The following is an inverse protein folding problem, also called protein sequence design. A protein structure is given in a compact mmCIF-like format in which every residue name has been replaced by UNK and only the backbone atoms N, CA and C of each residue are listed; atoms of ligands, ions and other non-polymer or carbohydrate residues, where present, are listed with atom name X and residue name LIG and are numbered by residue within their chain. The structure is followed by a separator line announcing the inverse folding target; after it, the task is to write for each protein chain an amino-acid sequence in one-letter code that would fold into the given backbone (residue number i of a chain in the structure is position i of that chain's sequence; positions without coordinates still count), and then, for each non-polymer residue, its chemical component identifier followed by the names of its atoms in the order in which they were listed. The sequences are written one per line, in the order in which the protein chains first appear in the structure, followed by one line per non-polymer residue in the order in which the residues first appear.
data_IF_847383133194
#
_entry.id   IF_847383133194
#
_cell.length_a   1.000
_cell.length_b   1.000
_cell.length_c   1.000
_cell.angle_alpha   90.00
_cell.angle_beta   90.00
_cell.angle_gamma   90.00
#
_symmetry.space_group_name_H-M   'P 1'
#
loop_
_entity.id
_entity.type
_entity.pdbx_description
1 polymer ?
#
# COMPACT_ATOMS: atom_id res chain seq x y z
N UNK A 1 -19.07 -22.41 -10.49
CA UNK A 1 -20.46 -22.60 -11.16
C UNK A 1 -21.62 -22.77 -9.94
N UNK A 2 -21.72 -22.67 -8.96
CA UNK A 2 -22.42 -22.33 -7.54
C UNK A 2 -23.43 -21.26 -7.67
N UNK A 3 -22.97 -20.11 -7.22
CA UNK A 3 -23.73 -18.86 -7.69
C UNK A 3 -24.26 -18.59 -8.95
N UNK A 4 -23.91 -19.42 -9.75
CA UNK A 4 -24.86 -18.83 -11.33
C UNK A 4 -25.72 -20.14 -11.45
N UNK A 5 -26.50 -20.75 -10.66
CA UNK A 5 -27.49 -21.40 -10.52
C UNK A 5 -28.28 -21.46 -9.12
N UNK A 6 -27.75 -19.99 -8.14
CA UNK A 6 -28.59 -19.60 -7.19
C UNK A 6 -28.59 -18.26 -7.09
N UNK A 7 -29.67 -17.41 -6.23
CA UNK A 7 -30.50 -18.45 -5.99
C UNK A 7 -31.09 -18.95 -6.58
N UNK A 8 -32.46 -19.81 -6.20
CA UNK A 8 -33.26 -19.98 -6.83
C UNK A 8 -34.66 -19.54 -6.20
N UNK A 9 -35.38 -19.20 -6.86
CA UNK A 9 -36.66 -18.06 -5.88
C UNK A 9 -37.99 -18.19 -6.81
N UNK A 10 -38.32 -19.41 -6.68
CA UNK A 10 -39.54 -19.61 -7.24
C UNK A 10 -40.96 -18.87 -6.99
N UNK A 11 -42.16 -18.22 -7.70
CA UNK A 11 -42.53 -17.21 -7.68
C UNK A 11 -44.46 -17.78 -7.01
N UNK A 12 -44.31 -19.41 -7.78
CA UNK A 12 -45.66 -20.25 -7.80
C UNK A 12 -45.78 -21.30 -6.85
N UNK A 13 -46.76 -21.58 -6.10
CA UNK A 13 -46.91 -22.79 -4.71
C UNK A 13 -46.14 -22.78 -3.82
N UNK A 14 -45.89 -21.52 -3.45
CA UNK A 14 -44.50 -21.57 -2.19
C UNK A 14 -45.77 -20.89 -0.62
N UNK A 15 -45.40 -21.63 0.30
CA UNK A 15 -46.01 -21.70 1.79
C UNK A 15 -45.80 -20.16 2.23
N UNK A 16 -45.14 -19.45 2.08
CA UNK A 16 -45.23 -18.04 2.09
C UNK A 16 -45.16 -16.79 1.00
N UNK A 17 -45.36 -15.56 1.84
CA UNK A 17 -45.57 -14.36 0.84
C UNK A 17 -44.47 -13.99 0.50
N UNK A 18 -44.36 -13.75 -1.16
CA UNK A 18 -42.74 -13.56 -2.00
C UNK A 18 -42.52 -12.08 -1.79
N UNK A 19 -43.02 -11.42 -1.05
CA UNK A 19 -42.38 -10.27 -0.47
C UNK A 19 -41.21 -10.55 0.40
N UNK A 20 -41.07 -11.84 0.88
CA UNK A 20 -40.06 -11.90 1.46
C UNK A 20 -38.59 -11.90 0.65
N UNK A 21 -38.65 -12.15 -0.41
CA UNK A 21 -37.10 -12.23 -1.44
C UNK A 21 -36.54 -10.55 -1.47
N UNK A 22 -37.49 -9.97 -0.84
CA UNK A 22 -37.13 -8.46 -0.95
C UNK A 22 -37.16 -7.84 0.41
N UNK A 23 -36.44 -6.78 0.83
CA UNK A 23 -36.20 -6.22 2.29
C UNK A 23 -36.73 -5.22 1.71
N UNK A 24 -37.71 -4.29 2.42
CA UNK A 24 -38.11 -2.89 2.62
C UNK A 24 -37.12 -1.68 3.77
N UNK A 25 -36.70 -0.86 2.99
CA UNK A 25 -35.87 -0.12 3.61
C UNK A 25 -36.87 1.28 3.86
N UNK A 26 -36.55 1.66 4.86
CA UNK A 26 -37.09 3.30 5.43
C UNK A 26 -37.39 4.48 4.70
N UNK A 27 -36.59 4.11 3.88
CA UNK A 27 -36.83 5.33 2.49
C UNK A 27 -37.57 4.71 1.18
N UNK A 28 -38.33 3.11 1.88
CA UNK A 28 -39.39 2.49 0.59
C UNK A 28 -38.30 1.94 -0.76
N UNK A 29 -37.87 1.95 -0.46
CA UNK A 29 -36.63 1.16 -1.32
C UNK A 29 -36.56 -0.27 -0.94
N UNK A 30 -36.95 -1.00 -2.51
CA UNK A 30 -36.89 -2.73 -2.20
C UNK A 30 -35.54 -3.20 -2.47
N UNK A 31 -34.50 -4.04 -1.49
CA UNK A 31 -33.44 -4.57 -1.82
C UNK A 31 -33.84 -6.00 -1.66
N UNK A 32 -33.27 -6.44 -3.27
CA UNK A 32 -33.63 -8.13 -3.21
C UNK A 32 -32.28 -8.44 -2.42
N UNK A 33 -32.79 -9.78 -2.04
CA UNK A 33 -32.43 -10.29 -1.29
C UNK A 33 -31.52 -11.88 -2.02
N UNK A 34 -30.42 -11.52 -2.77
CA UNK A 34 -29.95 -12.45 -3.44
C UNK A 34 -28.75 -13.53 -2.54
N UNK A 35 -29.36 -14.12 -1.74
CA UNK A 35 -28.89 -15.12 -1.08
C UNK A 35 -30.09 -15.68 -0.56
N UNK A 36 -30.99 -15.31 -0.32
CA UNK A 36 -32.08 -16.64 -0.30
C UNK A 36 -32.90 -17.39 -1.37
N UNK A 37 -33.25 -18.64 -0.95
CA UNK A 37 -33.17 -19.81 -1.88
C UNK A 37 -34.42 -21.06 -1.04
N UNK A 38 -35.67 -21.21 -2.14
CA UNK A 38 -36.64 -21.67 -2.00
C UNK A 38 -36.43 -22.99 -2.57
N UNK A 39 -36.10 -24.16 -2.05
CA UNK A 39 -36.40 -25.82 -2.94
C UNK A 39 -37.58 -26.70 -2.68
N UNK A 40 -38.53 -26.76 -3.73
CA UNK A 40 -39.66 -26.98 -3.87
C UNK A 40 -39.81 -28.45 -3.06
N UNK A 41 -38.84 -29.45 -3.80
CA UNK A 41 -38.40 -30.42 -3.10
C UNK A 41 -38.60 -31.16 -1.79
N UNK A 42 -38.14 -29.81 -0.76
CA UNK A 42 -37.94 -30.39 0.63
C UNK A 42 -38.35 -29.33 1.39
N UNK A 43 -39.28 -28.58 0.25
CA UNK A 43 -40.13 -27.27 1.34
C UNK A 43 -39.40 -26.74 2.48
N UNK A 44 -38.29 -26.29 1.73
CA UNK A 44 -37.54 -25.75 2.77
C UNK A 44 -36.81 -24.46 2.27
N UNK A 45 -36.47 -23.72 3.29
CA UNK A 45 -35.87 -21.95 2.63
C UNK A 45 -34.26 -22.13 2.98
N UNK A 46 -33.15 -21.79 2.19
CA UNK A 46 -31.77 -21.59 2.28
C UNK A 46 -31.35 -20.48 1.93
N UNK A 47 -29.84 -20.38 2.68
CA UNK A 47 -29.09 -19.24 2.06
C UNK A 47 -27.91 -19.38 1.64
N UNK A 48 -27.74 -19.41 0.36
CA UNK A 48 -27.02 -19.68 -0.93
C UNK A 48 -25.85 -19.29 -0.33
N UNK A 49 -25.37 -18.22 0.41
CA UNK A 49 -24.00 -17.52 0.63
C UNK A 49 -23.41 -18.51 2.13
N UNK A 50 -24.51 -18.77 3.00
CA UNK A 50 -23.96 -19.47 4.63
C UNK A 50 -23.85 -21.18 3.43
N UNK A 51 -25.01 -21.62 2.62
CA UNK A 51 -24.67 -23.17 2.73
C UNK A 51 -23.38 -23.04 1.87
N UNK A 52 -22.98 -22.52 1.15
CA UNK A 52 -21.76 -21.80 0.92
C UNK A 52 -20.00 -21.88 1.26
N UNK A 53 -20.25 -21.22 2.56
CA UNK A 53 -19.25 -20.98 3.00
C UNK A 53 -18.63 -21.53 4.58
N UNK A 54 -20.15 -22.10 5.00
CA UNK A 54 -20.09 -22.53 6.53
C UNK A 54 -19.02 -23.91 6.22
N UNK A 55 -17.96 -24.02 7.68
CA UNK A 55 -17.47 -24.93 7.55
C UNK A 55 -17.92 -26.32 8.26
N UNK A 56 -18.11 -27.62 8.50
CA UNK A 56 -18.41 -28.78 9.07
C UNK A 56 -17.40 -28.70 10.64
N UNK A 57 -16.78 -27.54 11.25
CA UNK A 57 -16.28 -27.16 12.13
C UNK A 57 -16.86 -26.47 13.29
N UNK A 58 -17.96 -25.48 12.81
CA UNK A 58 -18.87 -24.82 13.25
C UNK A 58 -19.62 -25.41 14.29
N UNK A 59 -20.03 -25.18 15.92
CA UNK A 59 -20.87 -25.86 16.76
C UNK A 59 -22.29 -24.88 16.83
N UNK A 60 -21.95 -24.50 15.75
CA UNK A 60 -23.21 -23.33 15.37
C UNK A 60 -23.72 -23.36 14.15
N UNK A 61 -24.50 -24.49 13.56
CA UNK A 61 -24.79 -24.52 12.32
C UNK A 61 -26.10 -23.60 12.34
N UNK A 62 -26.07 -22.75 11.44
CA UNK A 62 -27.34 -21.84 11.10
C UNK A 62 -28.64 -22.38 10.67
N UNK A 63 -30.24 -22.64 11.13
CA UNK A 63 -30.95 -23.60 10.62
C UNK A 63 -31.34 -23.24 9.11
N UNK A 64 -30.73 -21.90 8.17
CA UNK A 64 -30.64 -21.91 6.87
C UNK A 64 -29.49 -23.01 6.17
N UNK A 65 -28.78 -23.55 6.84
CA UNK A 65 -27.95 -24.48 6.23
C UNK A 65 -28.57 -25.70 5.70
N UNK A 66 -29.07 -26.01 7.22
CA UNK A 66 -30.09 -27.42 7.55
C UNK A 66 -30.93 -27.47 6.52
N UNK A 67 -31.65 -26.17 6.17
CA UNK A 67 -33.34 -25.84 5.52
C UNK A 67 -34.39 -25.57 6.49
N UNK A 68 -34.53 -24.44 6.50
CA UNK A 68 -35.57 -23.77 7.17
C UNK A 68 -37.22 -24.36 6.85
N UNK A 69 -37.82 -24.59 7.68
CA UNK A 69 -39.17 -24.91 7.51
C UNK A 69 -40.71 -24.39 8.40
N UNK A 70 -40.23 -23.59 9.01
CA UNK A 70 -40.81 -22.61 10.09
C UNK A 70 -41.53 -21.53 9.19
N UNK A 71 -42.44 -21.63 8.48
CA UNK A 71 -42.99 -20.59 7.70
C UNK A 71 -44.14 -19.07 8.12
N UNK A 72 -44.62 -19.54 9.60
CA UNK A 72 -45.49 -18.82 10.78
C UNK A 72 -45.04 -17.64 11.08
N UNK A 73 -43.18 -18.00 11.05
CA UNK A 73 -42.30 -16.60 11.48
C UNK A 73 -41.20 -16.55 10.78
N UNK A 74 -41.96 -16.58 9.08
CA UNK A 74 -40.26 -16.54 8.32
C UNK A 74 -39.50 -15.00 8.74
N UNK A 75 -40.64 -14.15 8.42
CA UNK A 75 -39.60 -12.97 8.12
C UNK A 75 -39.25 -12.32 9.09
N UNK A 76 -39.56 -12.72 10.51
CA UNK A 76 -38.52 -12.47 11.40
C UNK A 76 -37.52 -13.55 11.57
N UNK A 77 -37.46 -14.63 11.44
CA UNK A 77 -36.39 -15.11 11.08
C UNK A 77 -35.75 -15.23 10.28
N UNK A 78 -35.95 -14.55 9.34
CA UNK A 78 -35.26 -14.09 7.98
C UNK A 78 -34.37 -12.45 8.49
N UNK A 79 -34.97 -11.90 8.89
CA UNK A 79 -34.72 -10.54 9.58
C UNK A 79 -33.37 -10.86 10.47
N UNK A 80 -33.31 -11.75 11.36
CA UNK A 80 -32.60 -12.43 12.61
C UNK A 80 -31.34 -13.03 11.88
N UNK A 81 -32.07 -13.95 10.87
CA UNK A 81 -30.67 -14.32 9.85
C UNK A 81 -29.40 -13.18 9.37
N UNK A 82 -30.19 -12.57 8.49
CA UNK A 82 -29.90 -11.05 8.01
C UNK A 82 -28.86 -10.38 9.02
N UNK A 83 -29.53 -10.10 10.26
CA UNK A 83 -28.96 -9.90 11.36
C UNK A 83 -27.98 -10.59 11.85
N UNK A 84 -27.69 -12.01 11.82
CA UNK A 84 -26.41 -12.78 12.54
C UNK A 84 -24.68 -12.47 11.61
N UNK A 85 -23.76 -12.31 12.82
CA UNK A 85 -22.59 -12.19 12.55
C UNK A 85 -21.90 -13.33 11.46
N UNK A 86 -22.49 -14.40 11.54
CA UNK A 86 -22.18 -15.81 10.66
C UNK A 86 -22.54 -15.37 8.92
N UNK A 87 -23.88 -14.95 8.79
CA UNK A 87 -24.45 -14.43 7.34
C UNK A 87 -23.85 -13.56 6.99
N UNK A 88 -23.15 -12.22 7.95
CA UNK A 88 -22.54 -11.28 7.64
C UNK A 88 -21.19 -11.41 6.87
N UNK A 89 -20.46 -12.56 7.61
CA UNK A 89 -19.06 -13.23 7.25
C UNK A 89 -19.58 -13.58 5.99
N UNK A 90 -20.05 -14.65 5.78
CA UNK A 90 -20.08 -15.50 4.77
C UNK A 90 -20.84 -14.41 3.39
N UNK A 91 -21.36 -13.03 3.48
CA UNK A 91 -21.62 -12.00 2.67
C UNK A 91 -20.18 -11.22 2.11
N UNK A 92 -19.61 -10.92 3.14
CA UNK A 92 -18.22 -10.34 2.88
C UNK A 92 -16.81 -11.18 2.21
N UNK A 93 -17.55 -12.65 2.86
CA UNK A 93 -16.37 -13.24 1.69
C UNK A 93 -17.02 -13.76 0.60
N UNK A 94 -18.27 -13.96 0.06
CA UNK A 94 -18.81 -13.76 -1.41
C UNK A 94 -18.69 -12.50 -2.18
N UNK A 95 -18.49 -11.36 -1.23
CA UNK A 95 -18.13 -10.13 -1.87
C UNK A 95 -16.63 -10.31 -2.75
N UNK A 96 -15.31 -10.61 -1.60
CA UNK A 96 -14.51 -11.01 -1.41
C UNK A 96 -14.23 -11.78 -3.23
N UNK A 97 -15.01 -12.97 -3.04
CA UNK A 97 -14.77 -13.62 -4.13
C UNK A 97 -15.27 -13.18 -5.69
N UNK A 98 -16.26 -12.29 -5.46
CA UNK A 98 -17.04 -12.01 -6.13
C UNK A 98 -16.08 -10.61 -7.05
N UNK A 99 -15.59 -9.81 -6.11
CA UNK A 99 -14.77 -9.08 -6.17
C UNK A 99 -13.20 -9.06 -6.47
N UNK A 100 -12.78 -10.07 -6.51
CA UNK A 100 -11.26 -10.48 -6.65
C UNK A 100 -11.35 -10.32 -8.23
N UNK A 101 -11.56 -9.68 -9.05
CA UNK A 101 -10.98 -8.67 -10.37
C UNK A 101 -10.82 -7.70 -10.34
N UNK A 102 -11.05 -6.93 -8.64
CA UNK A 102 -10.50 -5.37 -9.16
C UNK A 102 -9.91 -5.54 -7.25
N UNK A 103 -9.95 -5.89 -6.40
CA UNK A 103 -9.31 -6.02 -5.14
C UNK A 103 -7.66 -6.51 -5.41
N UNK A 104 -7.03 -7.19 -6.51
CA UNK A 104 -5.81 -7.78 -6.61
C UNK A 104 -5.24 -6.72 -7.68
N UNK A 105 -5.75 -5.76 -8.33
CA UNK A 105 -5.65 -4.95 -9.23
C UNK A 105 -5.29 -3.73 -8.47
N UNK A 106 -6.52 -3.32 -7.18
CA UNK A 106 -5.49 -2.27 -6.77
C UNK A 106 -4.49 -2.79 -5.65
N UNK A 107 -4.49 -3.68 -5.19
CA UNK A 107 -3.46 -3.88 -3.98
C UNK A 107 -2.30 -4.51 -5.52
N UNK A 108 -2.31 -4.88 -6.04
CA UNK A 108 -1.23 -4.77 -7.01
C UNK A 108 -0.40 -3.06 -7.94
N UNK A 109 -1.38 -2.48 -8.31
CA UNK A 109 -1.11 -1.72 -8.38
C UNK A 109 -0.47 -0.36 -7.41
N UNK A 110 -0.96 -0.34 -6.14
CA UNK A 110 -0.37 0.35 -4.92
C UNK A 110 0.78 -0.04 -4.59
N UNK A 111 1.45 -1.50 -4.46
CA UNK A 111 2.34 -2.36 -4.23
C UNK A 111 3.14 -1.84 -5.35
N UNK A 112 2.96 -1.90 -7.28
CA UNK A 112 3.83 -1.36 -7.85
C UNK A 112 4.54 -0.40 -7.59
N UNK A 113 2.93 1.24 -7.67
CA UNK A 113 3.58 2.22 -7.29
C UNK A 113 4.66 2.58 -6.16
N UNK A 114 4.25 1.66 -4.95
CA UNK A 114 5.45 2.38 -3.96
C UNK A 114 7.00 0.87 -4.32
N UNK A 115 6.74 0.33 -5.21
CA UNK A 115 7.99 -0.18 -5.59
C UNK A 115 8.67 0.84 -6.73
N UNK A 116 8.16 1.24 -7.59
CA UNK A 116 8.46 1.91 -8.43
C UNK A 116 9.10 3.48 -7.87
N UNK A 117 8.03 4.09 -6.76
CA UNK A 117 9.08 5.31 -6.19
C UNK A 117 10.12 4.77 -5.15
N UNK A 118 10.36 3.45 -4.94
CA UNK A 118 12.00 3.09 -3.89
C UNK A 118 12.66 2.76 -5.27
N UNK A 119 12.48 2.49 -6.22
CA UNK A 119 13.09 2.23 -7.58
C UNK A 119 13.98 3.55 -8.34
N UNK A 120 12.95 4.74 -7.72
CA UNK A 120 13.60 5.65 -8.43
C UNK A 120 14.30 6.47 -7.50
N UNK A 121 14.13 6.40 -5.86
CA UNK A 121 14.82 6.58 -4.78
C UNK A 121 16.35 5.99 -4.62
N UNK A 122 15.95 4.62 -4.80
CA UNK A 122 17.65 4.23 -5.08
C UNK A 122 18.51 4.58 -5.89
N UNK A 123 17.69 4.75 -7.32
CA UNK A 123 18.48 5.61 -8.49
C UNK A 123 19.12 6.63 -8.68
N UNK A 124 18.00 7.82 -7.67
CA UNK A 124 18.72 9.23 -7.11
C UNK A 124 19.95 8.85 -6.10
N UNK A 125 19.54 7.90 -4.93
CA UNK A 125 20.76 7.61 -4.06
C UNK A 125 21.57 7.27 -4.87
N UNK A 126 22.03 6.17 -5.95
CA UNK A 126 23.57 5.97 -6.68
C UNK A 126 23.89 6.84 -7.25
N UNK A 127 22.86 7.75 -7.94
CA UNK A 127 23.58 8.65 -8.60
C UNK A 127 24.36 10.11 -7.30
N UNK A 128 24.02 9.98 -6.10
CA UNK A 128 24.33 11.12 -4.50
C UNK A 128 25.97 10.10 -4.57
N UNK A 129 25.89 9.09 -4.69
CA UNK A 129 27.27 8.31 -4.03
C UNK A 129 27.98 8.67 -4.94
N UNK A 130 27.72 8.53 -6.14
CA UNK A 130 28.76 8.41 -7.44
C UNK A 130 29.08 9.39 -6.95
N UNK A 131 28.35 11.12 -6.85
CA UNK A 131 28.77 12.57 -7.13
C UNK A 131 29.97 12.26 -5.71
N UNK A 132 29.45 11.58 -4.78
CA UNK A 132 30.33 11.69 -3.15
C UNK A 132 31.51 10.56 -3.50
N UNK A 133 32.13 9.88 -4.23
CA UNK A 133 32.90 8.86 -4.68
C UNK A 133 33.89 9.79 -5.32
N UNK A 134 33.11 10.49 -6.88
CA UNK A 134 33.96 11.42 -7.22
C UNK A 134 34.95 12.32 -6.72
N UNK A 135 34.10 13.43 -5.35
CA UNK A 135 34.67 14.33 -5.03
C UNK A 135 35.74 13.76 -4.14
N UNK A 136 35.32 12.37 -3.20
CA UNK A 136 36.36 11.80 -2.66
C UNK A 136 37.84 11.49 -3.63
N UNK A 137 37.85 10.99 -4.65
CA UNK A 137 38.73 10.88 -5.26
C UNK A 137 39.62 12.00 -5.95
N UNK A 138 38.74 12.65 -6.12
CA UNK A 138 39.09 14.02 -6.65
C UNK A 138 39.91 14.70 -5.28
N UNK A 139 39.92 14.53 -4.24
CA UNK A 139 40.02 15.07 -2.75
C UNK A 139 39.37 16.49 -2.77
N UNK A 140 38.24 16.91 -3.85
CA UNK A 140 37.63 17.85 -3.46
C UNK A 140 36.12 18.66 -2.29
N UNK A 141 36.43 19.29 -1.79
CA UNK A 141 35.82 20.42 -0.38
C UNK A 141 34.32 19.78 -1.17
N UNK A 142 33.89 19.13 -0.39
CA UNK A 142 32.02 19.44 -0.55
C UNK A 142 31.67 20.36 -0.68
N UNK A 143 31.79 21.05 0.11
CA UNK A 143 30.41 22.27 0.70
C UNK A 143 31.79 23.73 0.34
N UNK A 144 30.75 24.80 -0.10
CA UNK A 144 31.02 25.99 -0.32
C UNK A 144 30.91 26.99 0.74
N UNK A 145 31.89 27.94 0.83
CA UNK A 145 32.13 28.72 2.12
C UNK A 145 30.31 29.30 2.90
N UNK A 146 29.57 29.84 1.67
CA UNK A 146 28.33 30.50 2.19
C UNK A 146 27.00 30.07 0.98
N UNK A 147 26.14 30.29 1.57
CA UNK A 147 24.85 29.58 0.88
C UNK A 147 24.48 27.90 0.06
N UNK A 148 24.62 26.70 1.18
CA UNK A 148 24.29 25.46 0.73
C UNK A 148 22.65 25.24 0.71
N UNK A 149 21.88 26.02 0.43
CA UNK A 149 20.32 25.99 0.28
C UNK A 149 19.85 25.52 -0.63
N UNK A 150 19.33 24.56 -0.47
CA UNK A 150 18.46 24.00 -1.88
C UNK A 150 17.43 24.82 -2.61
N UNK A 151 17.00 25.87 -1.72
CA UNK A 151 16.44 27.38 -2.26
C UNK A 151 17.31 28.28 -2.98
N UNK A 152 18.56 28.22 -2.36
CA UNK A 152 19.28 29.12 -3.10
C UNK A 152 19.83 28.83 -4.46
N UNK A 153 19.69 27.23 -5.17
CA UNK A 153 20.13 26.41 -5.73
C UNK A 153 19.78 27.12 -7.10
N UNK A 154 18.92 28.32 -7.63
CA UNK A 154 18.89 29.15 -8.78
C UNK A 154 19.33 30.20 -8.68
N UNK A 155 20.63 30.59 -7.66
CA UNK A 155 21.20 31.92 -7.80
C UNK A 155 23.05 31.41 -8.69
N UNK A 156 22.62 31.55 -9.99
CA UNK A 156 24.03 30.78 -10.12
C UNK A 156 25.52 31.86 -9.91
N UNK A 157 24.39 33.05 -9.12
CA UNK A 157 26.02 34.13 -8.77
C UNK A 157 26.45 33.38 -7.04
N UNK A 158 25.79 32.56 -6.76
CA UNK A 158 26.36 32.12 -5.32
C UNK A 158 26.72 31.10 -5.43
N UNK A 159 28.33 30.76 -4.64
CA UNK A 159 29.02 29.57 -4.58
C UNK A 159 28.50 28.46 -3.35
N UNK A 160 27.43 27.32 -4.15
CA UNK A 160 26.98 26.56 -3.57
C UNK A 160 28.11 25.17 -2.98
N UNK A 161 29.11 25.20 -3.45
CA UNK A 161 30.15 24.63 -3.02
C UNK A 161 30.26 23.00 -4.16
N UNK A 162 31.21 22.34 -4.25
CA UNK A 162 31.44 21.13 -5.62
C UNK A 162 30.23 19.99 -5.66
N UNK A 163 30.04 19.77 -4.20
CA UNK A 163 28.11 19.10 -4.15
C UNK A 163 27.33 19.60 -4.91
N UNK A 164 26.73 20.47 -4.62
CA UNK A 164 25.68 21.50 -5.53
C UNK A 164 25.83 21.42 -6.82
N UNK A 165 26.77 22.39 -7.26
CA UNK A 165 27.59 22.31 -8.21
C UNK A 165 27.66 21.28 -9.60
N UNK A 166 28.00 20.52 -9.10
CA UNK A 166 28.35 18.82 -9.47
C UNK A 166 26.58 18.04 -9.76
N UNK A 167 25.67 18.27 -8.62
CA UNK A 167 24.31 17.76 -8.67
C UNK A 167 23.49 18.51 -9.82
N UNK A 168 23.62 20.03 -9.84
CA UNK A 168 22.98 20.94 -10.90
C UNK A 168 23.44 20.88 -11.89
N UNK A 169 24.97 20.21 -12.39
CA UNK A 169 25.38 19.82 -13.51
C UNK A 169 24.85 18.24 -14.46
N UNK A 170 24.96 17.43 -13.73
CA UNK A 170 24.44 16.80 -13.88
C UNK A 170 22.52 16.47 -13.59
N UNK A 171 21.83 17.32 -13.00
CA UNK A 171 20.65 17.10 -13.66
C UNK A 171 20.29 18.14 -14.60
N UNK A 172 21.19 18.56 -15.61
CA UNK A 172 20.80 19.15 -16.90
C UNK A 172 20.76 17.67 -18.07
N UNK A 173 21.44 16.72 -17.57
CA UNK A 173 21.46 15.62 -18.32
C UNK A 173 20.41 14.50 -17.60
N UNK A 174 20.46 14.31 -16.41
CA UNK A 174 19.71 13.13 -15.95
C UNK A 174 18.51 13.97 -15.77
N UNK A 175 17.14 13.45 -16.34
CA UNK A 175 15.63 13.79 -16.06
C UNK A 175 14.95 13.65 -14.79
N UNK A 176 15.53 12.23 -14.38
CA UNK A 176 14.96 11.88 -12.57
C UNK A 176 16.03 12.86 -11.61
N UNK A 177 17.23 13.42 -11.81
CA UNK A 177 17.82 14.25 -10.88
C UNK A 177 17.31 15.66 -11.01
N UNK A 178 17.28 15.69 -12.27
CA UNK A 178 16.25 17.20 -12.45
C UNK A 178 15.41 17.15 -11.84
N UNK A 179 14.47 16.42 -11.76
CA UNK A 179 12.26 16.43 -11.11
C UNK A 179 12.86 16.54 -9.49
N UNK A 180 13.73 15.71 -9.33
CA UNK A 180 14.01 15.60 -7.67
C UNK A 180 14.85 17.16 -7.00
N UNK A 181 15.60 17.60 -8.01
CA UNK A 181 16.26 18.74 -7.71
C UNK A 181 14.70 19.61 -7.38
N UNK A 182 14.46 19.85 -8.39
CA UNK A 182 12.80 20.88 -8.53
C UNK A 182 12.41 20.41 -7.27
N UNK A 183 11.58 19.10 -7.37
CA UNK A 183 10.83 18.78 -5.98
C UNK A 183 11.60 19.63 -4.58
N UNK A 184 13.23 19.26 -4.84
CA UNK A 184 13.66 20.00 -3.49
C UNK A 184 13.84 21.36 -3.38
N UNK A 185 14.14 22.33 -3.94
CA UNK A 185 13.83 23.43 -4.60
C UNK A 185 12.74 24.17 -3.70
N UNK A 186 11.47 23.02 -4.65
CA UNK A 186 10.10 23.62 -3.52
C UNK A 186 9.66 23.59 -2.60
N UNK A 187 10.09 22.97 -2.10
CA UNK A 187 9.92 22.27 -0.87
C UNK A 187 10.72 23.04 0.27
N UNK A 188 12.02 23.61 -0.13
CA UNK A 188 12.70 24.37 0.74
C UNK A 188 12.28 25.53 0.46
N UNK A 189 11.44 26.51 -0.93
CA UNK A 189 10.54 27.62 -0.94
C UNK A 189 9.55 27.78 0.34
N UNK A 190 8.80 26.71 0.30
CA UNK A 190 7.38 26.54 0.73
C UNK A 190 7.69 26.36 2.51
N UNK A 191 8.46 25.89 2.64
CA UNK A 191 9.06 25.80 4.34
C UNK A 191 9.60 27.09 4.70
N UNK A 192 10.70 28.15 4.17
CA UNK A 192 11.17 29.18 4.54
C UNK A 192 9.83 30.09 4.92
N UNK A 193 8.97 30.30 3.85
CA UNK A 193 7.71 30.92 3.74
C UNK A 193 7.00 30.60 4.98
N UNK A 194 6.70 29.38 5.62
CA UNK A 194 5.99 28.96 6.41
C UNK A 194 6.25 29.53 8.12
N UNK A 195 7.81 28.55 7.81
CA UNK A 195 8.42 28.77 9.18
C UNK A 195 9.51 29.76 9.46
N UNK A 196 9.71 30.53 8.44
CA UNK A 196 10.62 31.50 8.88
C UNK A 196 12.14 31.01 9.59
N UNK A 197 12.49 29.15 9.26
CA UNK A 197 13.60 29.12 9.54
C UNK A 197 14.11 28.43 8.40
N UNK A 198 15.63 28.76 8.57
CA UNK A 198 16.79 27.99 7.33
C UNK A 198 16.42 26.75 8.35
N UNK A 199 16.61 25.57 7.17
CA UNK A 199 17.36 23.98 7.25
C UNK A 199 16.78 22.93 8.30
N UNK A 200 17.23 21.63 7.47
CA UNK A 200 16.12 20.40 7.64
C UNK A 200 15.49 20.14 6.40
N UNK A 201 15.76 20.03 5.24
CA UNK A 201 15.01 18.97 4.62
C UNK A 201 15.36 17.46 4.74
N UNK A 202 14.33 16.55 4.80
CA UNK A 202 14.97 14.84 4.82
C UNK A 202 15.11 14.63 3.36
N UNK A 203 15.74 14.79 2.47
CA UNK A 203 15.99 14.96 1.22
C UNK A 203 17.49 13.95 0.98
N UNK A 204 17.94 13.78 -0.17
CA UNK A 204 19.44 13.05 -0.24
C UNK A 204 20.25 14.25 -0.62
N UNK A 205 19.89 15.47 -0.70
CA UNK A 205 21.04 16.82 -0.82
C UNK A 205 21.15 17.28 0.38
N UNK A 206 20.07 16.75 1.15
CA UNK A 206 20.41 17.79 2.85
C UNK A 206 21.82 17.48 2.87
N UNK A 207 22.35 18.24 4.04
CA UNK A 207 23.59 18.41 4.60
C UNK A 207 24.03 16.86 5.40
N UNK A 208 22.96 16.80 5.87
CA UNK A 208 22.40 16.07 7.70
C UNK A 208 22.94 14.25 6.59
N UNK A 209 22.00 14.08 5.32
CA UNK A 209 22.02 12.89 4.89
C UNK A 209 23.14 12.77 3.95
N UNK A 210 24.12 13.54 3.66
CA UNK A 210 25.57 13.64 2.96
C UNK A 210 26.24 13.05 4.06
N UNK A 211 26.22 13.56 5.31
CA UNK A 211 26.94 13.70 6.86
C UNK A 211 26.77 12.12 6.97
N UNK A 212 25.74 11.71 7.11
CA UNK A 212 25.35 10.30 7.41
C UNK A 212 25.98 9.20 6.64
N UNK A 213 25.49 9.52 4.98
CA UNK A 213 26.13 8.94 4.10
C UNK A 213 27.92 8.49 3.84
N UNK A 214 28.62 10.16 4.53
CA UNK A 214 29.82 9.79 4.04
C UNK A 214 30.53 9.18 6.08
N UNK A 215 29.79 9.22 7.12
CA UNK A 215 30.11 8.55 8.06
C UNK A 215 29.98 6.58 7.58
N UNK A 216 29.11 6.50 7.13
CA UNK A 216 28.30 4.81 6.48
C UNK A 216 29.73 4.40 5.62
N UNK A 217 30.12 5.52 4.78
CA UNK A 217 31.00 4.97 4.05
C UNK A 217 32.43 5.12 4.64
N UNK A 218 32.86 5.82 5.39
CA UNK A 218 34.09 5.80 6.26
C UNK A 218 34.15 4.33 7.01
N UNK A 219 33.10 3.97 7.95
CA UNK A 219 32.99 2.99 8.85
C UNK A 219 33.21 1.87 7.55
N UNK A 220 32.87 1.28 6.53
CA UNK A 220 32.64 0.20 5.33
C UNK A 220 34.48 0.23 4.95
N UNK A 221 34.98 1.23 4.62
CA UNK A 221 36.35 1.25 4.44
C UNK A 221 37.40 0.77 5.93
N UNK A 222 36.91 1.71 6.86
CA UNK A 222 37.73 1.53 8.07
C UNK A 222 37.44 -0.10 8.33
N UNK A 223 36.83 -1.17 8.34
CA UNK A 223 35.98 -2.47 8.53
C UNK A 223 37.07 -3.11 7.33
N UNK A 224 37.14 -2.99 6.15
CA UNK A 224 37.96 -3.35 5.07
C UNK A 224 39.42 -3.28 5.14
N UNK A 225 40.06 -2.16 5.79
CA UNK A 225 41.43 -2.00 6.44
C UNK A 225 41.63 -2.79 7.08
N UNK A 226 40.54 -2.88 8.37
CA UNK A 226 40.79 -3.91 9.56
C UNK A 226 41.03 -5.37 8.90
N UNK A 227 40.55 -5.81 8.58
CA UNK A 227 40.34 -7.21 7.90
C UNK A 227 41.54 -7.50 6.90
N UNK A 228 41.77 -6.62 6.16
CA UNK A 228 42.78 -6.73 5.27
C UNK A 228 44.07 -7.03 6.30
N UNK A 229 44.24 -5.69 7.02
CA UNK A 229 45.38 -5.33 7.86
C UNK A 229 45.27 -6.82 8.88
N UNK A 230 44.57 -7.43 9.46
CA UNK A 230 44.44 -8.71 10.37
C UNK A 230 44.98 -10.21 9.26
N UNK A 231 44.43 -10.27 8.18
CA UNK A 231 45.14 -10.95 7.03
C UNK A 231 46.51 -10.88 7.66
N UNK A 232 46.99 -10.10 6.65
CA UNK A 232 48.70 -9.93 6.48
C UNK A 232 49.71 -9.84 7.58
N UNK A 233 48.83 -10.14 9.12
CA UNK A 233 49.53 -10.18 10.04
C UNK A 233 49.75 -11.53 10.36
N UNK A 234 48.22 -12.43 10.09
CA UNK A 234 48.32 -13.80 10.00
C UNK A 234 49.24 -14.41 9.27
N UNK A 235 49.60 -13.77 8.08
CA UNK A 235 50.88 -14.45 6.91
C UNK A 235 52.26 -13.67 7.23
N UNK A 236 52.33 -13.24 8.31
CA UNK A 236 53.54 -12.90 8.34
C UNK A 236 54.05 -13.97 10.14
N UNK A 237 53.45 -14.51 10.62
CA UNK A 237 53.80 -15.32 11.51
C UNK A 237 53.96 -16.81 11.18
N UNK A 238 53.67 -16.89 10.09
CA UNK A 238 53.98 -18.96 9.36
C UNK A 238 55.07 -18.78 8.75
#
# INVERSE_FOLDING_TARGET
MFFSKYPIQPHEHLPFDDKIYHRQTDLKDSIPRNWLSFSQNSQSLYCSFCVAFESSQSNTVSSFVSGFKDFRRVSQRVAEHESSSTHRRHVLDYIRIMNNQDFDRFCSTAIKKYNDEVLIRKQILSRVIDIIKHLCKQTLPFRGHRNEGAYSLDNDEENHGNFLALVQLLAKYDPLLASHLSMCQEKSTKRIEKLKRRGALVMFLSKTTIAKLLNNMKNMMQEQIVMEVSKAKVLRTS
#
